data_IF_956134472553
#
_entry.id   IF_956134472553
#
_cell.length_a   1.000
_cell.length_b   1.000
_cell.length_c   1.000
_cell.angle_alpha   90.00
_cell.angle_beta   90.00
_cell.angle_gamma   90.00
#
_symmetry.space_group_name_H-M   'P 1'
#
loop_
_entity.id
_entity.type
_entity.pdbx_description
1 polymer ?
#
# COMPACT_ATOMS: atom_id res chain seq x y z
N UNK A 1 -1.82 -104.96 21.34
CA UNK A 1 -2.10 -105.07 22.69
C UNK A 1 -2.63 -103.97 23.66
N UNK A 2 -3.60 -103.50 23.85
CA UNK A 2 -4.11 -101.96 24.42
C UNK A 2 -3.40 -100.65 23.71
N UNK A 3 -4.38 -100.19 22.71
CA UNK A 3 -5.00 -99.14 22.01
C UNK A 3 -4.63 -98.17 23.39
N UNK A 4 -5.11 -97.03 24.44
CA UNK A 4 -4.93 -95.74 25.11
C UNK A 4 -5.45 -94.39 24.10
N UNK A 5 -7.08 -94.61 23.75
CA UNK A 5 -7.55 -93.80 23.27
C UNK A 5 -7.25 -92.38 23.53
N UNK A 6 -6.80 -91.19 23.33
CA UNK A 6 -6.82 -89.74 24.16
C UNK A 6 -7.36 -89.03 23.85
N UNK A 7 -8.78 -89.09 24.65
CA UNK A 7 -10.32 -88.20 23.92
C UNK A 7 -9.71 -86.62 24.23
N UNK A 8 -9.41 -86.16 23.25
CA UNK A 8 -9.41 -84.52 23.21
C UNK A 8 -10.95 -84.13 23.20
N UNK A 9 -10.98 -83.22 24.34
CA UNK A 9 -12.15 -82.49 24.42
C UNK A 9 -12.01 -81.12 24.29
N UNK A 10 -13.36 -81.10 23.01
CA UNK A 10 -13.70 -79.92 22.25
C UNK A 10 -13.98 -78.85 23.00
N UNK A 11 -13.82 -78.34 24.34
CA UNK A 11 -13.88 -77.10 25.31
C UNK A 11 -13.40 -75.93 25.41
N UNK A 12 -11.70 -76.36 25.27
CA UNK A 12 -10.80 -75.49 25.12
C UNK A 12 -10.29 -74.73 23.97
N UNK A 13 -11.38 -74.52 22.91
CA UNK A 13 -10.65 -73.98 21.45
C UNK A 13 -11.50 -72.07 21.59
N UNK A 14 -11.82 -71.70 22.64
CA UNK A 14 -12.98 -70.66 22.71
C UNK A 14 -11.67 -69.51 23.20
N UNK A 15 -10.20 -69.48 22.87
CA UNK A 15 -9.56 -68.34 23.17
C UNK A 15 -10.15 -66.99 22.60
N UNK A 16 -11.21 -66.13 23.44
CA UNK A 16 -11.88 -64.77 23.14
C UNK A 16 -10.14 -64.00 22.61
N UNK A 17 -9.49 -63.71 21.35
CA UNK A 17 -9.02 -62.84 21.16
C UNK A 17 -9.49 -61.16 21.22
N UNK A 18 -8.68 -60.93 22.34
CA UNK A 18 -9.60 -59.90 22.73
C UNK A 18 -9.45 -58.29 21.70
N UNK A 19 -10.04 -58.54 20.97
CA UNK A 19 -10.06 -57.38 19.53
C UNK A 19 -9.93 -56.17 20.37
N UNK A 20 -10.09 -55.85 21.78
CA UNK A 20 -10.13 -54.31 21.80
C UNK A 20 -8.48 -53.94 22.26
N UNK A 21 -7.47 -54.66 22.49
CA UNK A 21 -5.85 -54.02 21.88
C UNK A 21 -5.47 -53.90 21.15
N UNK A 22 -6.20 -54.17 19.96
CA UNK A 22 -5.92 -53.85 18.55
C UNK A 22 -6.18 -52.01 18.05
N UNK A 23 -7.55 -51.84 18.37
CA UNK A 23 -8.06 -50.52 18.34
C UNK A 23 -7.36 -49.37 18.64
N UNK A 24 -6.89 -49.31 20.34
CA UNK A 24 -6.68 -48.11 20.68
C UNK A 24 -5.34 -47.35 20.59
N UNK A 25 -4.37 -48.12 19.98
CA UNK A 25 -3.56 -47.55 19.21
C UNK A 25 -3.72 -46.89 17.66
N UNK A 26 -4.68 -47.58 17.02
CA UNK A 26 -5.25 -47.22 15.81
C UNK A 26 -6.23 -45.66 15.90
N UNK A 27 -6.52 -45.53 16.91
CA UNK A 27 -7.61 -44.69 17.29
C UNK A 27 -6.75 -43.37 17.95
N UNK A 28 -5.90 -43.64 18.33
CA UNK A 28 -4.56 -42.09 18.85
C UNK A 28 -4.25 -41.84 18.07
N UNK A 29 -3.73 -42.41 16.98
CA UNK A 29 -2.91 -42.08 15.66
C UNK A 29 -3.91 -41.22 14.66
N UNK A 30 -5.18 -42.03 14.86
CA UNK A 30 -6.49 -41.05 14.49
C UNK A 30 -6.85 -39.72 15.05
N UNK A 31 -6.68 -39.60 16.41
CA UNK A 31 -6.82 -38.30 16.54
C UNK A 31 -5.86 -37.61 16.15
N UNK A 32 -4.11 -37.95 16.67
CA UNK A 32 -3.23 -37.31 16.17
C UNK A 32 -3.36 -36.41 14.43
N UNK A 33 -3.77 -37.13 13.69
CA UNK A 33 -3.81 -36.96 11.99
C UNK A 33 -4.98 -36.07 11.86
N UNK A 34 -5.97 -36.25 13.12
CA UNK A 34 -7.08 -34.89 13.10
C UNK A 34 -6.53 -33.43 13.46
N UNK A 35 -6.06 -33.69 14.58
CA UNK A 35 -5.27 -32.60 15.23
C UNK A 35 -4.59 -31.79 14.15
N UNK A 36 -3.75 -32.73 13.64
CA UNK A 36 -2.78 -31.90 12.25
C UNK A 36 -3.46 -31.43 11.55
N UNK A 37 -4.30 -31.61 10.77
CA UNK A 37 -5.59 -31.35 9.80
C UNK A 37 -5.94 -30.62 9.99
N UNK A 38 -6.18 -30.18 10.68
CA UNK A 38 -6.89 -28.97 11.41
C UNK A 38 -5.91 -27.74 11.68
N UNK A 39 -4.90 -28.20 12.23
CA UNK A 39 -3.79 -27.28 12.14
C UNK A 39 -3.45 -26.80 10.96
N UNK A 40 -3.07 -27.60 10.20
CA UNK A 40 -2.66 -27.37 8.52
C UNK A 40 -3.89 -26.35 8.15
N UNK A 41 -5.22 -26.78 8.56
CA UNK A 41 -6.38 -26.11 7.72
C UNK A 41 -6.52 -24.24 8.57
N UNK A 42 -6.42 -24.82 9.68
CA UNK A 42 -6.37 -23.50 9.97
C UNK A 42 -5.36 -22.53 9.47
N UNK A 43 -4.12 -23.09 9.59
CA UNK A 43 -2.96 -22.48 8.91
C UNK A 43 -2.83 -22.22 7.22
N UNK A 44 -3.50 -22.61 6.60
CA UNK A 44 -4.30 -22.37 5.50
C UNK A 44 -4.91 -21.16 5.11
N UNK A 45 -6.07 -21.50 6.14
CA UNK A 45 -7.03 -20.57 5.89
C UNK A 45 -6.46 -19.08 6.55
N UNK A 46 -5.45 -19.00 7.52
CA UNK A 46 -4.68 -17.78 8.01
C UNK A 46 -3.93 -17.44 6.30
N UNK A 47 -3.27 -17.98 5.96
CA UNK A 47 -2.46 -17.61 4.87
C UNK A 47 -3.13 -17.43 3.83
N UNK A 48 -3.94 -17.48 3.35
CA UNK A 48 -4.88 -17.28 2.59
C UNK A 48 -5.90 -15.86 2.82
N UNK A 49 -6.08 -15.72 3.80
CA UNK A 49 -6.38 -14.21 4.39
C UNK A 49 -5.01 -13.14 3.99
N UNK A 50 -3.95 -13.75 4.65
CA UNK A 50 -2.88 -13.04 4.20
C UNK A 50 -2.17 -12.29 2.75
N UNK A 51 -2.70 -13.68 2.12
CA UNK A 51 -2.59 -13.47 0.50
C UNK A 51 -3.42 -12.84 0.08
N UNK A 52 -4.60 -12.67 0.53
CA UNK A 52 -6.09 -12.02 -0.26
C UNK A 52 -5.56 -10.00 0.47
N UNK A 53 -4.97 -10.10 1.68
CA UNK A 53 -4.89 -8.41 2.15
C UNK A 53 -3.46 -8.27 0.85
N UNK A 54 -2.78 -9.25 1.19
CA UNK A 54 -1.60 -8.64 0.62
C UNK A 54 -1.57 -8.19 -1.03
N UNK A 55 -2.72 -8.88 -1.63
CA UNK A 55 -3.10 -8.95 -3.51
C UNK A 55 -3.69 -6.97 -2.98
N UNK A 56 -4.45 -7.01 -2.32
CA UNK A 56 -5.24 -5.73 -1.70
C UNK A 56 -4.26 -4.79 -1.49
N UNK A 57 -3.33 -4.93 -0.94
CA UNK A 57 -2.26 -3.78 -0.72
C UNK A 57 -1.64 -3.11 -2.13
N UNK A 58 -0.76 -4.63 -2.60
CA UNK A 58 -0.07 -4.32 -3.87
C UNK A 58 -0.83 -3.54 -4.85
N UNK A 59 -2.34 -3.98 -4.67
CA UNK A 59 -3.15 -3.48 -5.91
C UNK A 59 -3.31 -1.76 -5.96
N UNK A 60 -3.10 -1.31 -4.58
CA UNK A 60 -3.17 -0.26 -4.18
C UNK A 60 -1.93 0.58 -4.00
N UNK A 61 -0.46 -0.54 -3.83
CA UNK A 61 0.26 0.41 -4.23
C UNK A 61 0.75 0.66 -5.84
N UNK A 62 0.24 -0.15 -6.53
CA UNK A 62 0.47 -0.06 -8.04
C UNK A 62 0.04 0.85 -8.32
N UNK A 63 -1.19 1.15 -8.34
CA UNK A 63 -1.90 2.36 -8.31
C UNK A 63 -1.51 3.62 -7.98
N UNK A 64 -0.94 3.99 -6.32
CA UNK A 64 -0.13 4.98 -6.33
C UNK A 64 1.32 4.97 -7.12
N UNK A 65 1.70 4.08 -7.59
CA UNK A 65 2.56 4.17 -8.15
C UNK A 65 2.56 4.74 -9.67
N UNK A 66 1.60 4.14 -10.36
CA UNK A 66 0.90 4.42 -11.69
C UNK A 66 0.95 6.31 -11.68
N UNK A 67 0.02 6.50 -10.26
CA UNK A 67 -0.41 7.90 -10.31
C UNK A 67 0.69 8.92 -9.90
N UNK A 68 1.76 8.12 -9.47
CA UNK A 68 2.83 9.41 -8.92
C UNK A 68 4.33 9.10 -10.18
N UNK A 69 4.57 8.58 -10.93
CA UNK A 69 5.24 7.72 -11.57
C UNK A 69 6.00 9.19 -12.70
N UNK A 70 5.25 9.66 -12.67
CA UNK A 70 5.11 11.01 -13.78
C UNK A 70 5.83 12.24 -12.60
N UNK A 71 5.86 12.10 -11.65
CA UNK A 71 6.12 13.70 -10.70
C UNK A 71 7.32 13.76 -10.61
N UNK A 72 8.34 12.97 -11.04
CA UNK A 72 10.23 13.07 -11.36
C UNK A 72 9.91 14.15 -12.49
N UNK A 73 9.70 13.38 -13.44
CA UNK A 73 9.33 14.33 -14.69
C UNK A 73 8.66 15.85 -14.85
N UNK A 74 7.56 15.93 -14.05
CA UNK A 74 6.59 17.03 -13.61
C UNK A 74 7.92 18.07 -13.16
N UNK A 75 8.14 17.86 -12.03
CA UNK A 75 8.89 18.51 -11.53
C UNK A 75 10.48 19.68 -12.22
N UNK A 76 10.91 18.55 -13.38
CA UNK A 76 11.93 19.10 -14.06
C UNK A 76 10.88 19.68 -15.21
N UNK A 77 9.90 19.65 -15.73
CA UNK A 77 9.52 20.45 -16.08
C UNK A 77 8.53 21.82 -15.73
N UNK A 78 8.59 21.79 -14.45
CA UNK A 78 8.07 22.99 -13.37
C UNK A 78 9.52 24.15 -13.34
N UNK A 79 10.48 23.15 -13.42
CA UNK A 79 12.02 24.14 -13.13
C UNK A 79 11.90 24.98 -14.55
N UNK A 80 11.78 24.40 -15.83
CA UNK A 80 11.54 24.92 -17.00
C UNK A 80 10.42 26.46 -17.21
N UNK A 81 9.47 25.94 -16.08
CA UNK A 81 8.13 26.70 -16.57
C UNK A 81 8.52 28.17 -15.42
N UNK A 82 9.26 27.89 -14.33
CA UNK A 82 9.73 28.52 -13.62
C UNK A 82 10.53 29.90 -14.40
N UNK A 83 11.66 29.39 -15.10
CA UNK A 83 11.90 29.75 -16.00
C UNK A 83 11.21 30.92 -16.89
N UNK A 84 10.14 30.48 -17.43
CA UNK A 84 9.17 31.06 -18.34
C UNK A 84 8.64 32.21 -17.72
N UNK A 85 8.43 32.26 -16.80
CA UNK A 85 7.98 33.11 -15.60
C UNK A 85 8.92 34.17 -15.37
N UNK A 86 10.04 33.73 -15.25
CA UNK A 86 10.91 34.70 -14.86
C UNK A 86 11.48 35.79 -16.40
N UNK A 87 11.07 35.20 -17.34
CA UNK A 87 11.45 35.82 -18.45
C UNK A 87 10.16 36.64 -18.75
N UNK A 88 9.12 36.17 -18.65
CA UNK A 88 7.78 36.87 -19.03
C UNK A 88 7.56 37.96 -18.38
N UNK A 89 8.33 37.73 -16.77
CA UNK A 89 8.43 39.22 -15.86
C UNK A 89 9.38 40.48 -16.36
N UNK A 90 10.27 39.65 -17.24
CA UNK A 90 11.66 40.96 -17.40
C UNK A 90 10.61 41.65 -18.75
N UNK A 91 10.11 40.50 -19.75
CA UNK A 91 10.01 40.82 -21.57
C UNK A 91 8.60 41.48 -21.56
N UNK A 92 7.48 40.92 -21.07
CA UNK A 92 6.43 41.56 -20.66
C UNK A 92 5.95 40.77 -22.43
N UNK A 93 5.78 39.88 -22.51
CA UNK A 93 5.62 39.50 -24.17
C UNK A 93 4.28 38.42 -23.78
N UNK A 94 3.27 38.88 -24.48
CA UNK A 94 1.99 38.61 -25.27
C UNK A 94 2.32 36.83 -25.34
N UNK A 95 3.41 36.67 -26.53
CA UNK A 95 3.63 35.32 -26.64
C UNK A 95 3.90 33.95 -25.76
N UNK A 96 5.03 34.71 -24.67
CA UNK A 96 5.35 33.96 -23.47
C UNK A 96 4.24 33.85 -22.18
N UNK A 97 3.26 34.69 -22.19
CA UNK A 97 2.06 34.84 -21.44
C UNK A 97 1.40 33.36 -22.03
N UNK A 98 1.10 33.26 -23.52
CA UNK A 98 0.06 32.00 -24.05
C UNK A 98 0.70 31.37 -23.52
N UNK A 99 2.29 30.79 -24.01
CA UNK A 99 2.54 29.80 -23.98
C UNK A 99 2.95 28.64 -22.54
N UNK A 100 3.20 29.95 -21.19
CA UNK A 100 2.96 29.80 -19.79
C UNK A 100 1.64 29.03 -19.49
N UNK A 101 0.21 29.67 -20.05
CA UNK A 101 -1.37 29.35 -20.33
C UNK A 101 -1.03 28.03 -20.92
N UNK A 102 -0.60 27.75 -21.86
CA UNK A 102 -0.65 26.23 -22.75
C UNK A 102 0.31 25.46 -21.67
N UNK A 103 0.76 25.31 -20.78
CA UNK A 103 1.62 24.57 -19.45
C UNK A 103 0.62 24.22 -18.65
N UNK A 104 0.08 25.22 -18.31
CA UNK A 104 -0.88 25.54 -16.65
C UNK A 104 -1.62 24.53 -17.73
N UNK A 105 -1.83 24.70 -18.81
CA UNK A 105 -3.78 23.59 -18.80
C UNK A 105 -3.08 22.32 -19.20
N UNK A 106 -2.06 22.29 -20.12
CA UNK A 106 -1.46 20.87 -19.63
C UNK A 106 -1.32 20.36 -18.50
N UNK A 107 -0.64 20.87 -17.46
CA UNK A 107 -0.40 20.43 -16.05
C UNK A 107 -1.73 19.68 -15.02
N UNK A 108 -2.59 20.85 -15.34
CA UNK A 108 -3.89 20.43 -14.83
C UNK A 108 -4.71 19.41 -15.41
N UNK A 109 -4.35 18.92 -16.86
CA UNK A 109 -5.13 17.70 -17.48
C UNK A 109 -4.05 16.96 -16.69
N UNK A 110 -3.19 16.59 -15.99
CA UNK A 110 -2.44 15.45 -15.78
C UNK A 110 -2.73 15.87 -14.19
N UNK A 111 -3.87 16.24 -13.54
CA UNK A 111 -4.01 16.64 -12.25
C UNK A 111 -2.87 17.39 -11.09
N UNK A 112 -2.22 18.14 -12.01
CA UNK A 112 -1.44 19.27 -11.53
C UNK A 112 -2.05 20.22 -11.40
N UNK A 113 -2.09 20.82 -9.71
CA UNK A 113 -2.73 22.29 -9.66
C UNK A 113 -1.72 23.40 -8.92
N UNK A 114 -1.86 24.64 -9.58
CA UNK A 114 -1.15 25.61 -8.86
C UNK A 114 -1.64 25.74 -7.57
N UNK A 115 -0.73 25.98 -6.35
CA UNK A 115 -1.42 26.14 -5.09
C UNK A 115 -1.25 27.95 -5.01
N UNK A 116 -2.64 28.24 -4.36
CA UNK A 116 -2.89 29.77 -3.86
C UNK A 116 -1.98 30.38 -3.09
N UNK A 117 -1.51 31.21 -3.25
CA UNK A 117 -0.82 32.12 -2.58
C UNK A 117 -1.58 33.57 -1.89
N UNK A 118 -2.45 33.56 -2.01
CA UNK A 118 -3.35 34.78 -1.95
C UNK A 118 -4.22 34.89 -1.06
N UNK A 119 -3.91 33.91 0.55
CA UNK A 119 -4.88 34.02 1.36
C UNK A 119 -3.22 34.09 2.35
N UNK A 120 -3.73 33.40 3.46
CA UNK A 120 -2.74 32.87 5.31
C UNK A 120 -1.95 32.15 4.78
N UNK A 121 -0.76 32.51 5.37
CA UNK A 121 -0.08 31.15 4.94
C UNK A 121 -0.62 29.91 6.02
N UNK A 122 -0.29 28.35 4.96
CA UNK A 122 -0.30 27.43 5.17
C UNK A 122 0.83 27.05 5.08
N UNK A 123 1.71 26.09 6.27
CA UNK A 123 2.58 25.20 6.60
C UNK A 123 2.59 24.18 5.67
N UNK A 124 1.63 23.35 5.60
CA UNK A 124 1.45 22.44 4.77
C UNK A 124 1.56 22.48 2.99
N UNK A 125 1.30 23.52 3.19
CA UNK A 125 1.55 24.12 1.09
C UNK A 125 2.49 24.97 0.77
N UNK A 126 2.88 25.85 1.91
CA UNK A 126 3.57 27.20 2.02
C UNK A 126 5.02 26.79 2.48
N UNK A 127 6.22 27.17 1.85
CA UNK A 127 7.51 27.37 2.19
C UNK A 127 8.17 28.57 2.39
N UNK A 128 8.30 29.26 3.89
CA UNK A 128 8.33 30.68 3.99
C UNK A 128 9.57 31.38 3.70
N UNK A 129 10.21 32.01 3.31
CA UNK A 129 11.65 32.13 2.41
C UNK A 129 11.60 33.94 3.65
N UNK A 130 10.78 34.56 4.10
CA UNK A 130 10.72 35.43 5.03
C UNK A 130 9.70 35.99 5.56
N UNK A 131 9.94 36.13 6.68
CA UNK A 131 8.57 37.04 7.61
C UNK A 131 8.91 38.21 7.87
N UNK A 132 8.21 39.20 7.76
CA UNK A 132 7.95 40.29 8.60
C UNK A 132 7.19 40.54 10.02
N UNK A 133 8.13 41.24 10.36
CA UNK A 133 6.99 40.97 12.31
C UNK A 133 6.01 41.83 12.00
N UNK A 134 4.71 41.13 12.25
CA UNK A 134 3.36 41.16 12.17
C UNK A 134 2.41 40.71 10.93
N UNK A 135 3.12 40.23 9.78
CA UNK A 135 2.56 39.93 8.67
C UNK A 135 2.03 38.74 8.78
N UNK A 136 0.94 39.01 7.96
CA UNK A 136 -0.17 38.33 7.40
C UNK A 136 -0.64 37.44 6.32
N UNK A 137 -0.15 38.31 4.88
CA UNK A 137 -0.21 38.32 3.97
C UNK A 137 0.74 37.58 3.33
N UNK A 138 0.59 36.93 2.70
CA UNK A 138 1.31 35.67 1.56
C UNK A 138 1.69 36.48 0.23
N UNK A 139 3.16 36.98 -0.22
CA UNK A 139 3.79 37.34 -1.69
C UNK A 139 4.69 36.00 -2.50
N UNK A 140 3.85 35.72 -3.15
CA UNK A 140 4.47 34.32 -4.37
C UNK A 140 5.99 34.68 -4.61
N UNK A 141 7.12 34.13 -4.39
CA UNK A 141 8.73 34.41 -4.63
C UNK A 141 8.60 32.83 -5.62
N UNK A 142 8.16 31.44 -5.41
CA UNK A 142 8.05 30.60 -6.41
C UNK A 142 6.90 30.14 -6.63
N UNK A 143 6.34 29.56 -7.54
CA UNK A 143 4.80 28.47 -7.83
C UNK A 143 5.22 27.39 -6.94
N UNK A 144 4.64 26.94 -6.02
CA UNK A 144 3.99 25.46 -5.52
C UNK A 144 2.75 25.03 -6.89
N UNK A 145 3.18 23.54 -6.68
CA UNK A 145 2.14 22.82 -7.15
C UNK A 145 1.49 21.67 -6.31
N UNK A 146 0.20 20.86 -6.34
CA UNK A 146 -0.21 19.51 -5.33
C UNK A 146 -0.69 19.05 -6.94
N UNK A 147 -0.40 17.53 -6.61
CA UNK A 147 -1.90 16.60 -7.15
C UNK A 147 -3.03 16.72 -6.01
N UNK A 148 -4.44 15.87 -6.34
CA UNK A 148 -5.26 15.18 -5.13
C UNK A 148 -4.83 14.72 -3.96
N UNK A 149 -3.77 14.09 -3.82
CA UNK A 149 -3.43 13.51 -2.61
C UNK A 149 -2.07 13.76 -2.13
N UNK A 150 -1.05 14.52 -2.81
CA UNK A 150 0.55 15.12 -2.59
C UNK A 150 0.76 16.22 -3.03
N UNK A 151 1.18 17.18 -2.05
CA UNK A 151 2.28 18.43 -2.37
C UNK A 151 3.08 17.94 -3.31
N UNK A 152 3.05 18.51 -4.85
CA UNK A 152 4.49 18.34 -5.51
C UNK A 152 5.82 18.80 -5.00
N UNK A 153 5.84 20.78 -5.32
CA UNK A 153 6.61 21.22 -4.40
C UNK A 153 5.54 21.97 -3.72
N UNK A 154 5.92 22.87 -2.11
CA UNK A 154 5.48 23.93 -1.93
C UNK A 154 5.46 24.72 -2.66
N UNK A 155 4.92 26.06 -2.40
CA UNK A 155 4.71 27.33 -3.15
C UNK A 155 5.56 27.92 -2.19
N UNK A 156 6.82 28.86 -2.71
CA UNK A 156 8.08 29.69 -1.68
C UNK A 156 7.48 31.31 -1.28
N UNK A 157 6.97 31.40 -0.26
CA UNK A 157 6.27 32.94 -0.02
C UNK A 157 7.26 33.77 0.71
N UNK A 158 6.97 35.12 0.54
CA UNK A 158 7.14 35.81 1.51
C UNK A 158 6.11 36.37 2.78
N UNK A 159 5.68 36.57 3.76
CA UNK A 159 5.07 36.71 4.46
C UNK A 159 4.81 38.19 4.51
N UNK A 160 4.17 38.85 4.53
CA UNK A 160 4.70 40.53 4.49
C UNK A 160 3.22 41.05 5.21
N UNK A 161 3.22 42.22 5.62
CA UNK A 161 1.91 43.17 6.61
C UNK A 161 1.10 43.11 4.94
#
# INVERSE_FOLDING_TARGET
MNEENKNINPADANQRIDTNTANEPMQDELEIYKKQTEEYLNNWKRERADFINYKKDEAKRMEEFVKFANVSVIMEVLDAIDDLYSANKQLNNTGLTQTIKKFEDLLKKYGVEKIKTDGAFNPELHEALSTEEGGEKTKEVRAGYTMPDKVIRPARVKIIK
#
